data_IF_799427745258
#
_entry.id   IF_799427745258
#
_cell.length_a   1.000
_cell.length_b   1.000
_cell.length_c   1.000
_cell.angle_alpha   90.00
_cell.angle_beta   90.00
_cell.angle_gamma   90.00
#
_symmetry.space_group_name_H-M   'P 1'
#
loop_
_entity.id
_entity.type
_entity.pdbx_description
1 polymer ?
#
# COMPACT_ATOMS: atom_id res chain seq x y z
N UNK A 1 -9.45 -14.01 19.15
CA UNK A 1 -10.89 -14.88 20.05
C UNK A 1 -11.44 -15.78 19.18
N UNK A 2 -11.18 -15.92 17.62
CA UNK A 2 -11.90 -16.98 17.00
C UNK A 2 -12.05 -16.63 15.85
N UNK A 3 -12.01 -15.26 15.70
CA UNK A 3 -12.61 -14.87 14.36
C UNK A 3 -11.30 -14.55 13.62
N UNK A 4 -11.64 -14.78 11.86
CA UNK A 4 -10.96 -14.36 11.39
C UNK A 4 -10.86 -13.01 10.06
N UNK A 5 -10.11 -12.76 9.81
CA UNK A 5 -10.44 -11.63 9.35
C UNK A 5 -9.93 -12.24 7.94
N UNK A 6 -10.22 -11.40 6.84
CA UNK A 6 -9.95 -12.43 5.36
C UNK A 6 -10.02 -11.00 4.13
N UNK A 7 -9.14 -10.71 3.62
CA UNK A 7 -8.79 -9.21 2.30
C UNK A 7 -7.67 -9.35 1.67
N UNK A 8 -7.58 -8.72 0.63
CA UNK A 8 -6.30 -8.69 -0.08
C UNK A 8 -7.01 -8.23 -1.59
N UNK A 9 -7.83 -7.60 -1.93
CA UNK A 9 -8.39 -7.08 -2.99
C UNK A 9 -8.86 -5.59 -2.97
N UNK A 10 -9.24 -5.01 -3.82
CA UNK A 10 -9.05 -3.53 -4.45
C UNK A 10 -10.33 -3.12 -5.09
N UNK A 11 -11.13 -2.41 -4.43
CA UNK A 11 -11.78 -1.55 -5.49
C UNK A 11 -11.70 -0.58 -6.17
N UNK A 12 -12.04 -1.26 -7.74
CA UNK A 12 -11.32 -0.37 -8.75
C UNK A 12 -11.87 1.35 -8.80
N UNK A 13 -12.65 1.63 -8.21
CA UNK A 13 -13.57 2.91 -8.25
C UNK A 13 -12.32 3.99 -7.35
N UNK A 14 -12.23 4.84 -8.09
CA UNK A 14 -11.19 6.07 -6.72
C UNK A 14 -12.48 6.54 -5.85
N UNK A 15 -12.63 6.58 -4.66
CA UNK A 15 -13.55 6.32 -3.84
C UNK A 15 -13.01 6.35 -2.34
N UNK A 16 -14.00 7.55 -1.52
CA UNK A 16 -12.83 7.86 -0.60
C UNK A 16 -14.33 7.05 0.85
N UNK A 17 -15.04 6.31 0.38
CA UNK A 17 -15.53 5.18 1.09
C UNK A 17 -14.97 3.99 1.58
N UNK A 18 -15.17 4.26 3.46
CA UNK A 18 -14.61 2.77 3.55
C UNK A 18 -15.55 1.53 4.12
N UNK A 19 -16.41 1.65 3.13
CA UNK A 19 -17.45 0.73 3.11
C UNK A 19 -16.96 -0.76 2.36
N UNK A 20 -17.36 -1.80 3.14
CA UNK A 20 -17.17 -3.02 2.07
C UNK A 20 -18.10 -3.09 0.67
N UNK A 21 -17.63 -3.33 -0.31
CA UNK A 21 -18.03 -3.36 -1.26
C UNK A 21 -18.29 -4.96 -1.65
N UNK A 22 -19.91 -5.27 -2.32
CA UNK A 22 -20.23 -6.47 -2.24
C UNK A 22 -19.84 -6.81 -3.78
N UNK A 23 -19.18 -6.46 -5.05
CA UNK A 23 -18.54 -7.55 -5.98
C UNK A 23 -16.97 -7.88 -5.35
N UNK A 24 -16.29 -7.27 -4.85
CA UNK A 24 -15.34 -7.53 -3.84
C UNK A 24 -14.92 -8.75 -2.94
N UNK A 25 -16.11 -8.34 -2.22
CA UNK A 25 -16.47 -9.39 -1.08
C UNK A 25 -16.72 -10.65 -1.44
N UNK A 26 -17.20 -10.75 -2.83
CA UNK A 26 -17.60 -11.85 -3.35
C UNK A 26 -16.44 -12.55 -3.73
N UNK A 27 -15.62 -11.49 -4.86
CA UNK A 27 -14.27 -12.17 -4.88
C UNK A 27 -13.55 -12.73 -4.01
N UNK A 28 -13.23 -12.38 -2.43
CA UNK A 28 -12.46 -12.40 -1.69
C UNK A 28 -13.00 -13.63 -1.12
N UNK A 29 -14.36 -13.62 -0.29
CA UNK A 29 -14.94 -15.15 -0.31
C UNK A 29 -14.60 -16.10 -1.59
N UNK A 30 -14.81 -16.02 -2.49
CA UNK A 30 -14.77 -17.25 -3.49
C UNK A 30 -13.57 -18.25 -3.95
N UNK A 31 -12.47 -16.97 -3.82
CA UNK A 31 -10.82 -17.13 -3.56
C UNK A 31 -11.07 -18.12 -2.36
N UNK A 32 -10.91 -17.40 -0.97
CA UNK A 32 -10.72 -17.99 0.28
C UNK A 32 -11.32 -18.98 0.49
N UNK A 33 -12.61 -19.29 0.14
CA UNK A 33 -13.28 -20.42 0.26
C UNK A 33 -12.74 -21.78 -0.76
N UNK A 34 -12.09 -21.38 -2.10
CA UNK A 34 -11.32 -22.08 -2.66
C UNK A 34 -9.97 -22.51 -2.04
N UNK A 35 -9.25 -21.63 -0.96
CA UNK A 35 -8.18 -22.03 -0.94
C UNK A 35 -8.25 -23.05 0.61
N UNK A 36 -9.48 -22.40 1.85
CA UNK A 36 -9.92 -23.05 2.48
C UNK A 36 -11.14 -23.37 2.56
N UNK A 37 -11.69 -24.98 2.10
CA UNK A 37 -12.99 -24.86 2.49
C UNK A 37 -14.10 -24.35 3.09
N UNK A 38 -13.13 -24.96 4.29
CA UNK A 38 -13.98 -24.64 5.63
C UNK A 38 -14.68 -23.19 6.23
N UNK A 39 -14.08 -22.42 4.75
CA UNK A 39 -14.74 -20.90 5.63
C UNK A 39 -16.38 -20.88 4.98
N UNK A 40 -16.57 -21.66 4.25
CA UNK A 40 -18.16 -22.00 3.51
C UNK A 40 -18.91 -22.04 4.49
N UNK A 41 -18.70 -22.85 5.99
CA UNK A 41 -19.56 -23.01 7.05
C UNK A 41 -19.35 -21.88 8.24
N UNK A 42 -18.64 -21.03 8.45
CA UNK A 42 -18.52 -19.76 8.65
C UNK A 42 -19.52 -18.53 8.47
N UNK A 43 -20.45 -18.39 9.19
CA UNK A 43 -20.55 -16.59 9.48
C UNK A 43 -19.93 -15.57 8.96
N UNK A 44 -20.33 -14.48 8.25
CA UNK A 44 -19.59 -13.20 7.96
C UNK A 44 -20.00 -12.31 9.16
N UNK A 45 -19.29 -11.64 10.11
CA UNK A 45 -19.89 -10.41 10.29
C UNK A 45 -19.77 -9.09 10.41
N UNK A 46 -18.77 -8.97 9.49
CA UNK A 46 -18.59 -7.55 8.57
C UNK A 46 -17.77 -7.64 7.61
N UNK A 47 -18.04 -6.18 6.98
CA UNK A 47 -16.85 -5.96 5.69
C UNK A 47 -16.77 -4.65 6.23
N UNK A 48 -15.32 -4.31 5.95
CA UNK A 48 -14.48 -2.61 5.85
C UNK A 48 -14.38 -2.39 4.98
N UNK A 49 -13.94 -1.44 4.41
CA UNK A 49 -12.74 -0.91 3.31
C UNK A 49 -11.82 0.33 4.12
N UNK A 50 -10.43 0.24 3.36
CA UNK A 50 -10.03 1.67 3.47
C UNK A 50 -9.19 2.63 2.63
N UNK A 51 -8.39 3.52 2.82
CA UNK A 51 -8.30 4.18 1.84
C UNK A 51 -7.32 3.69 1.59
N UNK A 52 -6.59 4.10 0.25
CA UNK A 52 -5.47 3.25 0.07
C UNK A 52 -4.14 4.65 -1.27
N UNK A 53 -3.12 4.87 -0.11
CA UNK A 53 -2.25 6.14 -0.69
C UNK A 53 -1.84 5.93 -1.79
N UNK A 54 -2.16 5.85 -2.42
CA UNK A 54 -1.33 5.62 -4.15
C UNK A 54 -0.43 6.83 -4.52
N UNK A 55 0.62 6.52 -4.69
CA UNK A 55 1.75 7.69 -5.30
C UNK A 55 1.70 6.57 -7.07
N UNK A 56 1.91 7.95 -7.97
CA UNK A 56 1.90 7.55 -9.48
C UNK A 56 2.58 6.23 -10.12
N UNK A 57 3.79 5.81 -9.12
CA UNK A 57 4.54 5.07 -9.66
C UNK A 57 3.94 3.32 -8.92
N UNK A 58 2.73 4.00 -8.12
CA UNK A 58 2.91 2.65 -6.86
C UNK A 58 3.46 2.28 -5.89
N UNK A 59 5.15 3.47 -6.40
CA UNK A 59 6.33 2.56 -5.20
C UNK A 59 5.92 4.25 -3.83
N UNK A 60 7.01 3.58 -3.12
CA UNK A 60 6.63 4.78 -1.85
C UNK A 60 7.48 5.93 -2.07
N UNK A 61 7.21 7.44 -1.80
CA UNK A 61 8.15 8.32 -1.46
C UNK A 61 8.79 8.41 0.02
N UNK A 62 10.28 8.10 0.35
CA UNK A 62 10.96 8.12 1.65
C UNK A 62 12.10 9.20 1.04
N UNK A 63 11.72 10.38 1.55
CA UNK A 63 12.57 11.30 1.41
C UNK A 63 12.34 12.70 2.06
N UNK A 64 13.97 13.22 2.12
CA UNK A 64 14.18 14.54 2.72
C UNK A 64 13.37 15.92 1.98
N UNK A 65 12.72 16.65 1.91
CA UNK A 65 11.84 17.59 0.94
C UNK A 65 12.80 18.95 1.26
N UNK A 66 12.72 19.74 0.94
CA UNK A 66 13.61 21.14 0.50
C UNK A 66 13.10 21.78 1.18
N UNK A 67 12.33 21.54 1.86
CA UNK A 67 11.87 22.43 3.45
C UNK A 67 12.26 22.00 4.77
N UNK A 68 13.46 22.82 5.22
CA UNK A 68 13.88 22.19 6.20
C UNK A 68 12.93 21.62 7.34
N UNK A 69 13.71 20.71 7.64
CA UNK A 69 12.73 19.74 9.05
C UNK A 69 11.57 19.07 8.25
N UNK A 70 11.33 19.06 7.53
CA UNK A 70 10.03 18.16 6.55
C UNK A 70 10.67 16.80 6.04
N UNK A 71 10.46 16.07 6.38
CA UNK A 71 10.62 14.62 5.96
C UNK A 71 9.47 13.95 5.23
N UNK A 72 9.46 12.80 4.15
CA UNK A 72 8.21 12.30 3.71
C UNK A 72 8.37 10.81 3.79
N UNK A 73 7.82 10.22 4.42
CA UNK A 73 7.48 8.46 4.36
C UNK A 73 5.76 7.94 3.97
N UNK A 74 6.12 8.38 2.98
CA UNK A 74 4.35 8.00 2.57
C UNK A 74 3.99 7.54 1.37
N UNK A 75 2.56 7.36 0.65
CA UNK A 75 2.68 6.51 -0.50
C UNK A 75 3.17 5.18 -0.39
N UNK A 76 2.68 3.93 0.50
CA UNK A 76 2.70 2.91 0.70
C UNK A 76 2.21 1.92 -0.02
N UNK A 77 1.09 2.42 -0.93
CA UNK A 77 -0.26 1.59 -1.47
C UNK A 77 0.17 0.36 -0.91
N UNK A 78 0.69 -0.59 -1.98
CA UNK A 78 0.45 -2.40 -1.09
C UNK A 78 1.51 -2.86 0.23
N UNK A 79 2.71 -1.83 0.33
CA UNK A 79 3.60 -2.75 1.22
C UNK A 79 3.92 -2.15 2.25
N UNK A 80 3.06 -1.22 2.73
CA UNK A 80 3.38 -0.64 4.12
C UNK A 80 3.53 -1.17 5.27
N UNK A 81 2.58 -2.39 5.36
CA UNK A 81 2.63 -3.40 6.61
C UNK A 81 4.05 -4.02 6.69
N UNK A 82 4.31 -4.63 5.60
CA UNK A 82 5.46 -5.58 5.35
C UNK A 82 6.69 -4.90 5.45
N UNK A 83 6.74 -3.73 4.87
CA UNK A 83 7.81 -2.92 4.98
C UNK A 83 8.26 -1.98 6.36
N UNK A 84 7.43 -1.89 7.41
CA UNK A 84 6.99 -1.03 8.52
C UNK A 84 8.68 -1.02 9.49
N UNK A 85 9.42 -2.53 9.36
CA UNK A 85 10.53 -2.59 10.21
C UNK A 85 11.66 -2.12 9.25
N UNK A 86 12.03 -2.37 8.12
CA UNK A 86 13.15 -1.29 7.27
C UNK A 86 12.79 0.03 6.94
N UNK A 87 11.59 0.21 7.13
CA UNK A 87 10.90 1.69 6.17
C UNK A 87 11.76 2.37 7.87
N UNK A 88 10.93 2.00 8.89
CA UNK A 88 10.75 2.45 9.89
C UNK A 88 12.30 2.70 10.48
N UNK A 89 13.59 1.65 10.22
CA UNK A 89 15.03 1.94 10.75
C UNK A 89 15.67 2.97 9.60
N UNK A 90 15.35 2.42 8.46
CA UNK A 90 16.24 3.62 7.27
C UNK A 90 15.77 4.87 7.44
N UNK A 91 14.35 5.33 8.01
CA UNK A 91 13.67 6.89 7.89
C UNK A 91 14.07 7.72 9.40
N UNK A 92 14.28 6.66 9.91
CA UNK A 92 14.90 7.21 11.38
C UNK A 92 16.63 7.09 11.36
N UNK A 93 17.12 6.85 10.28
CA UNK A 93 18.54 7.40 9.99
C UNK A 93 18.39 8.08 8.96
N UNK A 94 17.58 8.67 8.37
CA UNK A 94 17.04 9.85 7.45
C UNK A 94 17.20 10.89 8.23
N UNK A 95 16.02 10.90 9.18
CA UNK A 95 15.94 12.13 10.24
C UNK A 95 17.08 12.69 11.59
N UNK A 96 17.77 11.79 11.74
CA UNK A 96 18.79 11.32 12.55
C UNK A 96 20.13 11.93 11.84
N UNK A 97 20.38 11.59 10.69
CA UNK A 97 21.43 12.54 9.89
C UNK A 97 21.27 13.73 8.58
N UNK A 98 19.92 13.73 8.97
CA UNK A 98 19.40 14.92 7.72
C UNK A 98 20.05 14.16 6.42
N UNK A 99 19.97 13.00 6.07
CA UNK A 99 20.31 12.71 5.03
C UNK A 99 19.41 11.53 4.76
N UNK A 100 19.35 11.10 3.13
CA UNK A 100 18.46 10.48 2.76
C UNK A 100 19.21 8.91 2.72
N UNK A 101 19.05 7.91 3.68
CA UNK A 101 19.27 6.45 3.46
C UNK A 101 19.90 5.88 2.34
N UNK A 102 20.55 5.20 1.81
CA UNK A 102 21.10 4.66 0.69
C UNK A 102 20.15 3.62 0.25
N UNK A 103 19.30 2.80 1.11
CA UNK A 103 18.40 2.06 0.39
C UNK A 103 17.20 2.53 -0.19
N UNK A 104 16.80 4.23 0.47
CA UNK A 104 15.93 4.93 -0.13
C UNK A 104 16.51 6.08 -1.19
N UNK A 105 17.06 6.10 -1.53
CA UNK A 105 17.88 6.77 -3.12
C UNK A 105 17.07 6.42 -4.12
N UNK A 106 16.33 4.99 -4.43
CA UNK A 106 15.23 5.71 -5.50
C UNK A 106 13.89 5.62 -5.56
N UNK A 107 13.81 5.93 -4.32
CA UNK A 107 12.05 6.48 -3.58
C UNK A 107 12.25 7.56 -3.35
N UNK A 108 12.84 8.75 -3.87
CA UNK A 108 12.76 10.26 -3.87
C UNK A 108 11.69 10.82 -4.80
N UNK A 109 10.87 12.06 -4.05
CA UNK A 109 10.13 12.87 -4.89
C UNK A 109 10.38 13.51 -5.75
N UNK A 110 11.83 13.93 -6.10
CA UNK A 110 12.21 14.36 -7.37
C UNK A 110 12.07 13.34 -8.60
N UNK A 111 11.92 11.98 -8.41
CA UNK A 111 11.48 11.37 -9.41
C UNK A 111 10.08 11.16 -10.35
N UNK A 112 9.37 11.76 -9.72
CA UNK A 112 8.23 12.55 -11.09
C UNK A 112 8.77 13.98 -11.26
N UNK A 113 9.52 14.79 -10.97
CA UNK A 113 9.94 15.70 -11.97
C UNK A 113 10.46 15.52 -12.73
N UNK A 114 11.44 14.42 -12.86
CA UNK A 114 12.51 13.68 -13.83
C UNK A 114 11.98 12.36 -14.57
N UNK A 115 10.91 12.06 -14.47
CA UNK A 115 9.93 10.83 -15.10
C UNK A 115 10.30 10.03 -14.89
N UNK A 116 12.00 9.29 -13.98
CA UNK A 116 12.40 8.78 -13.52
C UNK A 116 11.81 7.78 -12.52
N UNK A 117 10.16 7.07 -12.79
CA UNK A 117 9.54 6.33 -11.83
C UNK A 117 10.26 5.20 -11.82
N UNK A 118 9.89 4.39 -10.70
CA UNK A 118 10.16 3.25 -10.53
C UNK A 118 8.85 2.46 -10.99
N UNK A 119 9.51 1.03 -11.46
CA UNK A 119 8.63 0.08 -11.85
C UNK A 119 9.14 -1.50 -11.43
N UNK A 120 8.12 -1.11 -9.94
CA UNK A 120 8.19 -2.45 -9.30
C UNK A 120 7.31 -3.28 -10.19
N UNK A 121 7.94 -4.63 -10.74
CA UNK A 121 7.08 -5.43 -11.90
C UNK A 121 6.29 -6.14 -11.21
N UNK A 122 5.14 -5.78 -11.60
CA UNK A 122 3.82 -6.42 -11.80
C UNK A 122 3.06 -5.15 -10.32
N UNK A 123 3.49 -3.93 -9.97
CA UNK A 123 2.27 -3.10 -8.98
C UNK A 123 2.44 -1.66 -9.84
N UNK A 124 2.67 -1.81 -10.96
CA UNK A 124 2.59 0.12 -12.14
C UNK A 124 1.60 0.20 -11.85
N UNK A 125 0.99 1.16 -12.23
CA UNK A 125 -0.35 1.90 -12.65
C UNK A 125 -1.01 1.36 -13.78
N UNK A 126 -0.13 0.85 -14.77
CA UNK A 126 -0.53 0.27 -15.95
C UNK A 126 -1.90 -0.34 -15.85
N UNK A 127 -2.31 -1.08 -14.27
CA UNK A 127 -3.16 -2.05 -14.32
C UNK A 127 -5.26 -1.07 -14.02
N UNK A 128 -4.63 -0.18 -13.78
CA UNK A 128 -5.83 0.64 -13.23
C UNK A 128 -6.49 1.87 -14.17
N UNK A 129 -5.81 2.22 -14.95
CA UNK A 129 -6.16 3.19 -16.37
C UNK A 129 -6.77 2.48 -17.48
N UNK A 130 -7.46 1.16 -17.73
CA UNK A 130 -8.49 0.47 -18.61
C UNK A 130 -9.79 0.44 -18.48
#
# INVERSE_FOLDING_TARGET
KGEMVMGGDLDGYNSYAQRGNLPTLQHVLTEGIAMMPFLSKLKMLRTWGGIMDMSMDGSPIIDKTHIEGLYLNCGWCYGGFKATPASGWTFAYTIAQDRVHTLNAGYNLNRFNTGHLLDEKGLGTKTWIS
#
